data_IF_965966541999
#
_entry.id   IF_965966541999
#
_cell.length_a   1.000
_cell.length_b   1.000
_cell.length_c   1.000
_cell.angle_alpha   90.00
_cell.angle_beta   90.00
_cell.angle_gamma   90.00
#
_symmetry.space_group_name_H-M   'P 1'
#
loop_
_entity.id
_entity.type
_entity.pdbx_description
1 polymer ?
#
# COMPACT_ATOMS: atom_id res chain seq x y z
N UNK A 1 -15.35 -13.12 5.49
CA UNK A 1 -15.37 -12.18 4.56
C UNK A 1 -14.63 -11.11 4.92
N UNK A 2 -13.02 -11.10 4.70
CA UNK A 2 -12.62 -9.32 4.67
C UNK A 2 -12.98 -9.05 3.23
N UNK A 3 -13.81 -8.02 3.32
CA UNK A 3 -14.16 -6.80 2.76
C UNK A 3 -13.01 -6.22 1.60
N UNK A 4 -12.98 -6.54 0.84
CA UNK A 4 -11.66 -6.60 -0.40
C UNK A 4 -10.65 -5.67 -0.42
N UNK A 5 -10.99 -4.93 0.72
CA UNK A 5 -10.07 -3.20 1.25
C UNK A 5 -9.51 -3.52 3.00
N UNK A 6 -8.22 -2.61 2.50
CA UNK A 6 -7.54 -2.04 3.71
C UNK A 6 -7.67 -0.95 4.03
N UNK A 7 -7.51 -0.73 5.23
CA UNK A 7 -7.28 0.46 6.19
C UNK A 7 -5.73 0.80 6.24
N UNK A 8 -5.38 2.19 6.34
CA UNK A 8 -4.07 2.62 6.36
C UNK A 8 -3.49 1.71 7.81
N UNK A 9 -4.07 1.49 8.70
CA UNK A 9 -3.62 0.30 9.63
C UNK A 9 -3.62 -0.77 9.43
N UNK A 10 -4.53 -1.17 9.00
CA UNK A 10 -4.34 -2.50 8.28
C UNK A 10 -3.09 -2.87 7.33
N UNK A 11 -3.21 -1.97 6.43
CA UNK A 11 -1.93 -2.11 5.47
C UNK A 11 -0.57 -1.92 5.95
N UNK A 12 -0.25 -0.86 6.98
CA UNK A 12 0.93 -0.72 7.48
C UNK A 12 1.20 -1.71 8.25
N UNK A 13 0.15 -2.25 9.04
CA UNK A 13 0.62 -3.73 9.37
C UNK A 13 1.31 -5.33 8.96
N UNK A 14 0.59 -4.60 7.87
CA UNK A 14 0.45 -6.09 6.55
C UNK A 14 2.33 -5.26 5.80
N UNK A 15 2.55 -4.34 6.05
CA UNK A 15 4.04 -4.15 5.15
C UNK A 15 4.97 -3.78 6.45
N UNK A 16 4.46 -3.78 7.93
CA UNK A 16 5.45 -3.75 9.05
C UNK A 16 6.05 -2.36 8.88
N UNK A 17 5.36 -1.26 8.40
CA UNK A 17 5.92 0.07 8.44
C UNK A 17 4.98 0.85 9.88
N UNK A 18 5.09 2.11 10.00
CA UNK A 18 3.72 2.88 10.74
C UNK A 18 3.52 3.46 9.73
N UNK A 19 1.97 3.33 10.15
CA UNK A 19 1.13 4.49 9.35
C UNK A 19 1.36 6.01 8.60
N UNK A 20 1.90 6.95 9.55
CA UNK A 20 2.68 7.93 8.86
C UNK A 20 3.70 7.54 7.83
N UNK A 21 4.26 6.48 7.41
CA UNK A 21 4.84 6.17 6.23
C UNK A 21 4.20 5.94 5.03
N UNK A 22 2.87 5.68 5.23
CA UNK A 22 1.55 5.30 4.34
C UNK A 22 1.29 6.70 4.22
N UNK A 23 0.97 7.70 4.78
CA UNK A 23 0.64 9.03 4.71
C UNK A 23 1.49 9.94 4.24
N UNK A 24 2.86 9.78 4.39
CA UNK A 24 4.37 10.39 3.73
C UNK A 24 4.03 10.50 2.10
N UNK A 25 4.04 8.64 1.94
CA UNK A 25 4.35 7.98 0.84
C UNK A 25 3.02 8.42 0.00
N UNK A 26 1.37 8.54 -0.05
CA UNK A 26 0.92 9.22 -0.24
C UNK A 26 0.51 10.57 -0.60
N UNK A 27 1.68 11.77 -0.02
CA UNK A 27 1.85 13.37 -0.19
C UNK A 27 3.18 13.31 -0.94
N UNK A 28 3.72 12.43 -1.29
CA UNK A 28 5.33 12.51 -2.05
C UNK A 28 4.65 12.94 -3.70
N UNK A 29 5.98 13.74 -4.23
CA UNK A 29 5.67 13.88 -5.51
C UNK A 29 6.62 13.32 -6.54
N UNK A 30 6.50 12.48 -7.23
CA UNK A 30 5.03 11.38 -7.60
C UNK A 30 4.81 10.83 -6.14
N UNK A 31 3.37 10.54 -6.33
CA UNK A 31 2.77 9.92 -4.77
C UNK A 31 3.57 8.02 -5.06
N UNK A 32 3.63 7.49 -3.82
CA UNK A 32 4.55 6.66 -3.35
C UNK A 32 3.27 5.34 -3.27
N UNK A 33 3.97 4.03 -3.16
CA UNK A 33 3.07 2.96 -2.64
C UNK A 33 1.96 2.19 -2.94
N UNK A 34 1.28 1.75 -2.94
CA UNK A 34 0.00 0.85 -3.15
C UNK A 34 -0.76 2.20 -3.55
N UNK A 35 -1.59 1.56 -4.63
CA UNK A 35 -2.95 2.61 -5.19
C UNK A 35 -3.87 3.04 -3.99
N UNK A 36 -4.36 3.53 -3.92
CA UNK A 36 -5.14 4.39 -2.76
C UNK A 36 -6.52 5.20 -3.13
N UNK A 37 -7.67 5.22 -2.38
CA UNK A 37 -9.02 5.82 -2.47
C UNK A 37 -9.39 6.57 -1.42
N UNK A 38 -9.59 7.78 -1.56
CA UNK A 38 -9.81 9.18 -0.43
C UNK A 38 -11.26 8.65 -0.59
N UNK A 39 -11.98 8.32 0.51
CA UNK A 39 -13.67 8.48 0.54
C UNK A 39 -14.36 9.46 1.72
N UNK A 40 -13.24 9.85 2.19
CA UNK A 40 -13.46 11.03 3.16
C UNK A 40 -12.06 11.93 3.54
N UNK A 41 -12.33 13.19 4.10
CA UNK A 41 -10.82 13.93 4.37
C UNK A 41 -9.46 13.26 5.24
N UNK A 42 -10.01 12.23 6.33
CA UNK A 42 -9.02 11.32 6.83
C UNK A 42 -9.10 9.92 6.64
N UNK A 43 -10.06 9.72 5.59
CA UNK A 43 -10.03 7.95 5.48
C UNK A 43 -9.73 7.67 4.13
N UNK A 44 -8.89 6.57 4.04
CA UNK A 44 -8.20 6.30 3.19
C UNK A 44 -8.09 4.78 3.35
N UNK A 45 -8.60 4.23 1.95
CA UNK A 45 -8.71 2.63 1.82
C UNK A 45 -7.76 2.30 0.74
N UNK A 46 -7.53 1.17 0.29
CA UNK A 46 -6.36 0.33 -0.54
C UNK A 46 -7.10 -0.86 -0.62
N UNK A 47 -7.18 -1.49 -2.12
CA UNK A 47 -7.95 -2.25 -2.53
C UNK A 47 -6.71 -3.46 -1.81
N UNK A 48 -7.32 -4.62 -1.75
CA UNK A 48 -6.20 -5.71 -2.12
C UNK A 48 -5.83 -5.97 -3.23
N UNK A 49 -6.25 -6.51 -4.36
CA UNK A 49 -5.65 -6.72 -5.65
C UNK A 49 -4.66 -5.75 -5.76
N UNK A 50 -4.95 -4.34 -5.73
CA UNK A 50 -4.50 -3.53 -6.09
C UNK A 50 -2.62 -3.66 -5.19
N UNK A 51 -3.24 -3.64 -3.58
CA UNK A 51 -1.92 -3.97 -3.11
C UNK A 51 -1.02 -4.93 -3.42
N UNK A 52 -1.15 -5.82 -4.11
CA UNK A 52 -0.95 -7.57 -3.81
C UNK A 52 0.39 -7.44 -5.34
N UNK A 53 -0.62 -6.52 -5.89
CA UNK A 53 -0.05 -6.15 -7.93
C UNK A 53 1.30 -5.27 -7.39
N UNK A 54 1.17 -4.34 -6.67
CA UNK A 54 1.79 -3.37 -6.61
C UNK A 54 3.25 -3.96 -5.69
N UNK A 55 2.89 -5.03 -4.71
CA UNK A 55 3.93 -5.62 -3.92
C UNK A 55 4.64 -6.51 -5.40
N UNK A 56 3.68 -7.16 -5.89
CA UNK A 56 4.50 -8.28 -6.95
C UNK A 56 5.47 -7.32 -8.34
N UNK A 57 5.26 -6.08 -8.53
CA UNK A 57 5.82 -5.30 -9.41
C UNK A 57 7.47 -4.88 -8.20
N UNK A 58 7.21 -4.72 -7.63
CA UNK A 58 8.14 -4.18 -6.35
C UNK A 58 9.11 -5.71 -5.78
N UNK A 59 8.62 -6.50 -6.07
CA UNK A 59 9.65 -8.23 -5.75
C UNK A 59 10.55 -8.43 -6.84
N UNK A 60 11.48 -8.35 -6.07
CA UNK A 60 12.89 -8.48 -6.33
C UNK A 60 13.44 -10.23 -6.15
N UNK A 61 13.72 -10.80 -7.65
CA UNK A 61 13.83 -12.43 -7.47
C UNK A 61 15.68 -12.45 -7.30
N UNK A 62 15.43 -13.11 -6.38
CA UNK A 62 17.07 -13.54 -5.94
C UNK A 62 17.79 -14.12 -7.13
N UNK A 63 16.89 -14.88 -7.67
CA UNK A 63 17.44 -15.95 -8.67
C UNK A 63 18.04 -15.36 -10.26
N UNK A 64 17.26 -14.14 -10.18
CA UNK A 64 17.38 -13.11 -11.50
C UNK A 64 18.61 -12.09 -11.26
N UNK A 65 19.29 -12.39 -10.21
CA UNK A 65 20.55 -11.16 -9.44
C UNK A 65 21.59 -12.07 -9.35
N UNK A 66 21.71 -13.48 -10.23
CA UNK A 66 22.72 -14.07 -10.42
C UNK A 66 23.29 -14.09 -11.52
#
# INVERSE_FOLDING_TARGET
MHSGWYSTEELASLLKVDPSTLRRWRSATPPQGPPFVQIAPRLYLYSIPDTQLWLAQKRTDPSEAA
#
